data_IF_382865500367
#
_entry.id   IF_382865500367
#
_cell.length_a   1.000
_cell.length_b   1.000
_cell.length_c   1.000
_cell.angle_alpha   90.00
_cell.angle_beta   90.00
_cell.angle_gamma   90.00
#
_symmetry.space_group_name_H-M   'P 1'
#
loop_
_entity.id
_entity.type
_entity.pdbx_description
1 polymer ?
#
# COMPACT_ATOMS: atom_id res chain seq x y z
N UNK A 1 28.05 5.86 -10.58
CA UNK A 1 27.58 6.81 -11.33
C UNK A 1 26.01 6.87 -10.24
N UNK A 2 25.34 5.93 -10.07
CA UNK A 2 24.11 6.37 -9.37
C UNK A 2 24.14 6.61 -8.02
N UNK A 3 25.34 5.76 -7.19
CA UNK A 3 25.88 6.15 -6.37
C UNK A 3 26.15 7.73 -5.26
N UNK A 4 26.90 8.55 -6.74
CA UNK A 4 27.42 9.22 -6.58
C UNK A 4 26.71 10.60 -6.66
N UNK A 5 25.90 10.54 -7.37
CA UNK A 5 24.39 11.32 -7.50
C UNK A 5 23.35 11.26 -6.36
N UNK A 6 23.18 9.88 -5.90
CA UNK A 6 22.16 9.47 -4.46
C UNK A 6 23.12 9.87 -3.38
N UNK A 7 23.86 9.59 -2.85
CA UNK A 7 25.00 10.04 -1.53
C UNK A 7 25.00 11.43 -1.64
N UNK A 8 24.90 12.84 -1.82
CA UNK A 8 24.90 14.39 -1.54
C UNK A 8 22.98 14.26 -1.89
N UNK A 9 22.30 13.96 -2.90
CA UNK A 9 20.78 13.86 -2.54
C UNK A 9 20.27 13.88 -1.76
N UNK A 10 20.51 12.53 -0.73
CA UNK A 10 20.19 12.26 0.36
C UNK A 10 19.79 13.30 1.43
N UNK A 11 21.03 13.83 1.66
CA UNK A 11 21.45 15.09 2.85
C UNK A 11 20.39 15.89 2.53
N UNK A 12 20.37 16.34 1.29
CA UNK A 12 19.11 17.54 0.63
C UNK A 12 17.81 16.37 0.69
N UNK A 13 17.40 15.79 0.80
CA UNK A 13 15.71 14.86 1.40
C UNK A 13 15.66 14.82 2.63
N UNK A 14 16.82 14.58 3.77
CA UNK A 14 16.57 14.54 5.03
C UNK A 14 16.69 16.20 5.43
N UNK A 15 16.86 17.20 4.96
CA UNK A 15 16.85 18.30 5.50
C UNK A 15 15.10 18.78 5.41
N UNK A 16 14.08 18.33 4.38
CA UNK A 16 13.06 18.38 4.34
C UNK A 16 12.39 18.12 5.26
N UNK A 17 12.65 17.09 5.78
CA UNK A 17 11.71 16.13 7.07
C UNK A 17 12.36 16.97 7.91
N UNK A 18 12.87 18.17 8.34
CA UNK A 18 13.75 19.28 9.54
C UNK A 18 12.39 20.24 9.36
N UNK A 19 11.47 20.59 8.21
CA UNK A 19 10.06 21.15 8.17
C UNK A 19 9.30 20.83 9.26
N UNK A 20 8.88 21.83 9.93
CA UNK A 20 7.49 21.43 10.85
C UNK A 20 6.27 20.58 10.42
N UNK A 21 6.00 19.85 10.81
CA UNK A 21 4.46 18.76 10.17
C UNK A 21 3.83 19.97 9.84
N UNK A 22 3.88 20.97 10.42
CA UNK A 22 2.39 22.31 9.91
C UNK A 22 2.35 22.37 8.69
N UNK A 23 3.94 22.77 8.17
CA UNK A 23 4.08 23.76 7.07
C UNK A 23 4.87 22.25 6.33
N UNK A 24 4.69 21.30 6.21
CA UNK A 24 4.92 20.44 4.96
C UNK A 24 3.65 19.87 4.59
N UNK A 25 2.84 19.87 5.67
CA UNK A 25 1.19 19.03 5.44
C UNK A 25 0.55 20.02 4.65
N UNK A 26 0.90 21.91 4.97
CA UNK A 26 0.49 22.65 4.12
C UNK A 26 0.50 22.77 3.01
N UNK A 27 2.11 22.40 2.70
CA UNK A 27 3.00 22.65 1.25
C UNK A 27 1.92 21.38 0.44
N UNK A 28 2.08 20.21 0.93
CA UNK A 28 1.70 18.66 0.31
C UNK A 28 0.42 19.06 -0.34
N UNK A 29 -0.88 19.41 0.47
CA UNK A 29 -2.40 20.02 0.56
C UNK A 29 -2.11 21.09 -0.75
N UNK A 30 -1.18 22.44 -0.76
CA UNK A 30 -1.53 22.94 -2.14
C UNK A 30 -0.66 22.58 -3.59
N UNK A 31 0.33 21.49 -3.15
CA UNK A 31 1.10 21.02 -4.50
C UNK A 31 -0.06 20.30 -4.65
N UNK A 32 -0.70 19.35 -4.05
CA UNK A 32 -1.31 18.19 -4.60
C UNK A 32 -3.31 18.83 -5.20
N UNK A 33 -3.49 19.73 -4.54
CA UNK A 33 -4.66 20.64 -5.48
C UNK A 33 -4.30 20.87 -6.43
N UNK A 34 -2.66 21.79 -6.70
CA UNK A 34 -2.19 22.29 -7.73
C UNK A 34 -2.64 21.17 -9.18
N UNK A 35 -1.53 20.09 -8.59
CA UNK A 35 -1.50 19.15 -9.58
C UNK A 35 -2.56 18.27 -9.53
N UNK A 36 -3.65 18.06 -8.77
CA UNK A 36 -5.18 17.51 -9.36
C UNK A 36 -5.39 18.26 -10.53
N UNK A 37 -5.69 19.40 -10.40
CA UNK A 37 -6.35 20.29 -11.06
C UNK A 37 -5.65 20.74 -12.58
N UNK A 38 -4.05 20.73 -12.37
CA UNK A 38 -3.69 20.60 -13.47
C UNK A 38 -3.36 19.36 -14.69
N UNK A 39 -4.09 18.09 -13.92
CA UNK A 39 -3.91 17.22 -14.49
C UNK A 39 -5.19 16.90 -15.59
N UNK A 40 -6.44 16.97 -14.41
CA UNK A 40 -7.12 16.52 -15.27
C UNK A 40 -8.65 17.75 -15.42
N UNK A 41 -8.22 19.01 -15.03
CA UNK A 41 -8.83 20.52 -15.07
C UNK A 41 -10.21 19.51 -14.37
N UNK A 42 -10.16 18.94 -13.73
CA UNK A 42 -11.95 18.53 -12.96
C UNK A 42 -12.30 19.05 -11.64
N UNK A 43 -13.38 19.06 -11.63
CA UNK A 43 -14.04 19.67 -10.13
C UNK A 43 -14.10 18.73 -9.34
N UNK A 44 -14.57 17.62 -9.79
CA UNK A 44 -14.77 16.26 -9.64
C UNK A 44 -13.73 15.81 -8.58
N UNK A 45 -12.62 15.53 -9.37
CA UNK A 45 -11.15 15.07 -9.06
C UNK A 45 -10.59 15.91 -7.76
N UNK A 46 -11.00 17.28 -8.16
CA UNK A 46 -10.33 18.04 -6.52
C UNK A 46 -11.37 17.64 -5.29
N UNK A 47 -12.85 17.65 -5.85
CA UNK A 47 -13.95 17.11 -4.41
C UNK A 47 -13.15 15.54 -4.25
N UNK A 48 -12.76 14.95 -5.03
CA UNK A 48 -11.99 13.48 -4.06
C UNK A 48 -11.11 13.37 -3.90
N UNK A 49 -10.30 14.26 -4.15
CA UNK A 49 -8.91 14.88 -3.47
C UNK A 49 -9.40 15.08 -1.55
N UNK A 50 -10.20 16.08 -2.14
CA UNK A 50 -10.10 16.32 -0.38
C UNK A 50 -10.89 15.62 0.27
N UNK A 51 -11.91 14.63 -0.22
CA UNK A 51 -13.13 14.20 0.22
C UNK A 51 -12.10 12.15 1.12
N UNK A 52 -11.14 12.14 -0.22
CA UNK A 52 -10.03 10.91 0.46
C UNK A 52 -9.06 11.85 1.53
N UNK A 53 -8.55 13.19 1.36
CA UNK A 53 -7.85 13.49 2.28
C UNK A 53 -8.69 13.71 3.43
N UNK A 54 -9.73 14.19 3.72
CA UNK A 54 -10.30 13.84 5.01
C UNK A 54 -10.71 12.45 5.54
N UNK A 55 -10.65 11.87 4.69
CA UNK A 55 -11.35 10.32 5.01
C UNK A 55 -9.52 9.66 5.82
N UNK A 56 -8.80 9.99 4.53
CA UNK A 56 -7.79 9.80 5.49
C UNK A 56 -7.16 10.23 6.87
N UNK A 57 -7.40 11.84 7.28
CA UNK A 57 -7.57 12.34 8.90
C UNK A 57 -8.28 11.44 9.86
N UNK A 58 -9.44 11.12 9.04
CA UNK A 58 -10.28 10.50 10.25
C UNK A 58 -9.74 8.97 10.45
N UNK A 59 -8.81 8.30 9.64
CA UNK A 59 -8.47 6.99 9.55
C UNK A 59 -7.16 7.01 10.66
N UNK A 60 -6.26 8.05 10.48
CA UNK A 60 -5.45 8.24 11.25
C UNK A 60 -5.62 8.92 12.81
N UNK A 61 -6.93 9.03 12.81
CA UNK A 61 -7.44 9.68 14.06
C UNK A 61 -7.86 8.50 14.50
N UNK A 62 -8.08 7.31 14.26
CA UNK A 62 -8.92 6.31 14.99
C UNK A 62 -7.96 5.48 14.74
N UNK A 63 -6.73 5.41 14.52
CA UNK A 63 -5.28 4.49 14.39
C UNK A 63 -5.44 3.57 13.60
N UNK A 64 -6.41 3.48 12.57
CA UNK A 64 -5.90 3.00 11.47
C UNK A 64 -4.78 3.14 10.26
N UNK A 65 -3.81 1.94 10.46
CA UNK A 65 -2.91 2.50 9.68
C UNK A 65 -2.81 2.87 7.97
N UNK A 66 -3.05 4.19 7.54
CA UNK A 66 -3.36 4.88 6.48
C UNK A 66 -2.39 4.33 5.52
N UNK A 67 -0.91 3.99 5.50
CA UNK A 67 -0.03 3.24 4.36
C UNK A 67 -0.51 2.56 3.66
N UNK A 68 -1.19 1.15 5.00
CA UNK A 68 -1.47 0.23 3.95
C UNK A 68 -2.52 -0.24 3.21
N UNK A 69 -3.27 1.13 3.38
CA UNK A 69 -4.95 1.41 2.53
C UNK A 69 -4.56 2.16 1.20
N UNK A 70 -3.51 2.94 0.75
CA UNK A 70 -3.08 3.69 -0.13
C UNK A 70 -2.60 2.52 -0.73
N UNK A 71 -1.34 1.62 -0.11
CA UNK A 71 -1.35 0.62 -0.79
C UNK A 71 -1.69 -0.11 -1.77
N UNK A 72 -2.56 -0.60 -0.60
CA UNK A 72 -4.31 -1.86 -1.07
C UNK A 72 -4.82 -0.79 -2.29
N UNK A 73 -5.08 0.30 -2.77
CA UNK A 73 -6.06 1.00 -3.25
C UNK A 73 -5.38 1.62 -4.81
N UNK A 74 -3.93 1.25 -4.74
CA UNK A 74 -2.83 1.41 -5.80
C UNK A 74 -2.81 0.14 -6.37
N UNK A 75 -3.07 -1.22 -5.85
CA UNK A 75 -2.34 -2.44 -5.92
C UNK A 75 -3.33 -3.04 -6.19
N UNK A 76 -4.98 -2.77 -6.00
CA UNK A 76 -6.06 -3.70 -6.37
C UNK A 76 -6.53 -3.56 -7.75
N UNK A 77 -6.21 -2.33 -8.19
CA UNK A 77 -6.45 -2.00 -10.13
C UNK A 77 -5.38 -2.72 -10.89
N UNK A 78 -4.22 -3.24 -10.31
CA UNK A 78 -2.85 -3.31 -10.97
C UNK A 78 -3.27 -5.07 -10.76
N UNK A 79 -3.80 -5.44 -9.65
CA UNK A 79 -3.81 -7.06 -9.53
C UNK A 79 -5.14 -7.52 -10.74
N UNK A 80 -6.33 -6.82 -10.39
CA UNK A 80 -7.29 -6.91 -11.16
C UNK A 80 -7.10 -7.08 -12.48
N UNK A 81 -6.05 -6.18 -12.79
CA UNK A 81 -5.90 -5.93 -15.06
C UNK A 81 -4.78 -6.96 -14.81
N UNK A 82 -3.75 -7.22 -13.79
CA UNK A 82 -2.68 -8.70 -14.42
C UNK A 82 -4.00 -10.09 -14.44
N UNK A 83 -4.69 -10.27 -13.63
CA UNK A 83 -5.40 -11.21 -13.50
C UNK A 83 -6.47 -11.09 -14.69
N UNK A 84 -6.57 -10.16 -15.14
CA UNK A 84 -8.13 -10.06 -16.52
C UNK A 84 -6.77 -10.70 -17.68
N UNK A 85 -5.44 -9.60 -17.61
CA UNK A 85 -4.61 -9.93 -18.45
C UNK A 85 -4.41 -11.78 -18.77
N UNK A 86 -3.96 -12.32 -17.48
CA UNK A 86 -3.81 -13.64 -17.14
C UNK A 86 -4.80 -14.24 -18.25
N UNK A 87 -6.09 -14.18 -17.74
CA UNK A 87 -7.60 -14.85 -18.32
C UNK A 87 -7.74 -14.69 -19.54
N UNK A 88 -7.52 -13.57 -20.05
CA UNK A 88 -7.52 -13.32 -21.97
C UNK A 88 -6.25 -14.43 -22.40
N UNK A 89 -5.35 -14.22 -21.80
CA UNK A 89 -3.72 -15.15 -22.57
C UNK A 89 -4.35 -16.42 -22.31
N UNK A 90 -5.01 -16.92 -21.19
CA UNK A 90 -5.42 -18.49 -21.05
C UNK A 90 -6.81 -18.85 -21.59
N UNK A 91 -8.00 -17.61 -22.22
CA UNK A 91 -8.86 -17.72 -22.95
C UNK A 91 -9.96 -18.21 -21.98
N UNK A 92 -9.57 -18.02 -20.60
CA UNK A 92 -11.25 -18.01 -19.62
C UNK A 92 -10.62 -19.25 -18.62
N UNK A 93 -9.39 -19.82 -18.90
CA UNK A 93 -8.86 -21.06 -18.30
C UNK A 93 -8.41 -20.93 -17.01
N UNK A 94 -8.81 -21.00 -16.32
CA UNK A 94 -8.56 -21.13 -14.12
C UNK A 94 -7.40 -21.85 -14.28
N UNK A 95 -7.55 -23.08 -14.98
CA UNK A 95 -6.30 -24.27 -14.82
C UNK A 95 -4.89 -24.04 -14.60
N UNK A 96 -5.00 -22.73 -15.89
CA UNK A 96 -3.67 -22.37 -16.03
C UNK A 96 -2.86 -21.61 -14.90
N UNK A 97 -3.33 -21.08 -13.93
CA UNK A 97 -2.72 -20.75 -12.57
C UNK A 97 -1.91 -21.88 -11.67
N UNK A 98 -2.63 -23.16 -11.85
CA UNK A 98 -1.85 -24.88 -11.44
C UNK A 98 -0.87 -25.22 -12.41
N UNK A 99 -1.48 -25.27 -13.61
CA UNK A 99 -0.97 -25.80 -14.85
C UNK A 99 0.68 -25.11 -15.34
N UNK A 100 0.63 -24.44 -15.00
CA UNK A 100 1.94 -23.13 -15.36
C UNK A 100 3.04 -23.28 -13.81
N UNK A 101 3.84 -23.86 -13.83
CA UNK A 101 4.48 -24.33 -12.37
C UNK A 101 5.10 -22.91 -11.85
N UNK A 102 5.60 -22.32 -12.17
CA UNK A 102 6.20 -20.67 -11.60
C UNK A 102 4.45 -19.66 -11.62
N UNK A 103 3.65 -20.23 -12.11
CA UNK A 103 2.49 -19.37 -11.11
C UNK A 103 1.79 -20.26 -9.95
N UNK A 104 2.20 -21.98 -10.16
CA UNK A 104 1.56 -22.78 -8.78
C UNK A 104 2.28 -22.13 -7.91
N UNK A 105 4.28 -21.97 -8.07
CA UNK A 105 4.73 -21.87 -7.32
C UNK A 105 4.67 -20.44 -6.44
N UNK A 106 4.42 -19.30 -7.44
CA UNK A 106 4.23 -18.08 -6.51
C UNK A 106 2.45 -18.10 -5.64
N UNK A 107 1.80 -18.44 -6.04
CA UNK A 107 0.76 -18.84 -5.50
C UNK A 107 0.71 -19.77 -4.36
N UNK A 108 1.56 -20.69 -4.08
CA UNK A 108 1.44 -20.93 -3.09
C UNK A 108 2.32 -19.62 -2.23
N UNK A 109 3.41 -19.57 -2.38
CA UNK A 109 3.99 -18.87 -1.69
C UNK A 109 3.24 -17.47 -1.17
N UNK A 110 2.59 -16.96 -1.81
CA UNK A 110 2.02 -15.98 -1.45
C UNK A 110 0.34 -16.13 -0.47
N UNK A 111 0.27 -17.37 -0.77
CA UNK A 111 -0.11 -18.15 0.23
C UNK A 111 0.19 -18.39 1.26
N UNK A 112 1.32 -19.07 1.74
CA UNK A 112 2.25 -19.08 2.65
C UNK A 112 2.60 -17.94 3.67
N UNK A 113 3.19 -16.56 2.76
CA UNK A 113 2.95 -15.65 3.11
C UNK A 113 1.76 -15.01 4.09
N UNK A 114 0.31 -15.01 3.76
CA UNK A 114 -0.43 -14.72 4.19
C UNK A 114 -0.71 -15.62 5.52
N UNK A 115 -0.82 -16.63 5.45
CA UNK A 115 -0.84 -18.06 6.29
C UNK A 115 -0.54 -17.70 7.29
N UNK A 116 1.01 -18.06 7.17
CA UNK A 116 2.11 -18.57 8.15
C UNK A 116 1.99 -17.12 8.99
N UNK A 117 2.08 -15.87 8.96
CA UNK A 117 1.89 -15.11 10.38
C UNK A 117 0.73 -15.24 10.88
N UNK A 118 -0.22 -15.63 10.28
CA UNK A 118 -1.99 -15.85 10.85
C UNK A 118 -1.45 -17.01 11.75
N UNK A 119 -1.22 -18.01 11.13
CA UNK A 119 -1.30 -19.18 12.44
C UNK A 119 -0.43 -19.15 13.31
N UNK A 120 1.03 -18.05 12.98
CA UNK A 120 1.44 -17.93 14.42
C UNK A 120 0.94 -17.60 15.23
N UNK A 121 0.09 -16.39 15.23
CA UNK A 121 -0.41 -14.93 15.63
C UNK A 121 -1.40 -16.21 16.59
N UNK A 122 -2.38 -16.81 15.90
CA UNK A 122 -3.04 -17.87 16.46
C UNK A 122 -2.53 -18.68 17.03
N UNK A 123 -1.13 -19.26 17.25
CA UNK A 123 -0.64 -19.97 18.22
C UNK A 123 0.18 -19.66 19.26
N UNK A 124 0.51 -18.17 18.97
CA UNK A 124 1.03 -17.79 19.94
C UNK A 124 0.61 -17.06 20.97
N UNK A 125 -1.04 -17.05 21.01
CA UNK A 125 -2.01 -16.19 21.76
C UNK A 125 -2.65 -17.88 22.92
N UNK A 126 -2.52 -18.98 22.09
CA UNK A 126 -2.52 -20.33 23.47
C UNK A 126 -1.23 -20.26 23.97
N UNK A 127 -0.49 -19.94 23.66
CA UNK A 127 0.69 -20.23 24.58
C UNK A 127 1.47 -19.34 25.98
N UNK A 128 0.13 -18.35 26.03
CA UNK A 128 0.77 -17.46 27.30
C UNK A 128 0.13 -17.44 28.45
N UNK A 129 -0.40 -18.61 29.01
CA UNK A 129 -1.03 -18.86 30.38
C UNK A 129 -0.69 -20.03 30.82
N UNK A 130 0.29 -20.05 31.00
CA UNK A 130 0.59 -20.99 32.52
C UNK A 130 0.76 -19.84 33.93
N UNK A 131 -0.53 -19.67 34.19
CA UNK A 131 -0.94 -20.26 35.50
C UNK A 131 0.41 -20.29 36.39
N UNK A 132 0.33 -18.84 37.65
CA UNK A 132 1.07 -18.88 38.46
C UNK A 132 -0.05 -18.54 39.54
N UNK A 133 -1.18 -19.06 39.66
CA UNK A 133 -1.74 -18.98 41.15
C UNK A 133 -1.01 -19.79 41.96
N UNK A 134 -0.16 -19.41 43.01
CA UNK A 134 -0.76 -19.34 44.55
C UNK A 134 0.58 -18.60 45.58
#
# INVERSE_FOLDING_TARGET
>A
MLLVLNLPLVGLWVQILKIPMLYLYAGILVFATIGTYGISRSVFDLALLYGIGVLGFFMRRSDFPTSPVVIGMILGPFAEQQFRRAMTISQGDLSVFISRPISAALLLLALLAIMLPALMHLRRQRRQYPVDAD
#
